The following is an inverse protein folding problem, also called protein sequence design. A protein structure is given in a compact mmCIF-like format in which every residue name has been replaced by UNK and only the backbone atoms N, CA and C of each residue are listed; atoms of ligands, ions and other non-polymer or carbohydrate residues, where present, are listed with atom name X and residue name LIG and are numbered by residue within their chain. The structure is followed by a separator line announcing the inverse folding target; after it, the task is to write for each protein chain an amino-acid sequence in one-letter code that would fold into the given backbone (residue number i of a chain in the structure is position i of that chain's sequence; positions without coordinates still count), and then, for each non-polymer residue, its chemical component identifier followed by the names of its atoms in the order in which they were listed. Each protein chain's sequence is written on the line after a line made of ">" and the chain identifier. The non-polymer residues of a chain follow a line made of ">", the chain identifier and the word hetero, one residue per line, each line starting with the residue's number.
data_IF_252560995791
#
_entry.id   IF_252560995791
#
_cell.length_a   1.000
_cell.length_b   1.000
_cell.length_c   1.000
_cell.angle_alpha   90.00
_cell.angle_beta   90.00
_cell.angle_gamma   90.00
#
_symmetry.space_group_name_H-M   'P 1'
#
loop_
_entity.id
_entity.type
_entity.pdbx_description
1 polymer ?
#
# COMPACT_ATOMS: atom_id res chain seq x y z
N UNK A 1 -7.12 -3.82 4.17
CA UNK A 1 -6.94 -5.16 4.36
C UNK A 1 -8.05 -6.24 3.11
N UNK A 2 -7.86 -7.02 2.09
CA UNK A 2 -8.67 -7.74 1.39
C UNK A 2 -8.32 -8.98 1.85
N UNK A 3 -9.91 -9.63 2.13
CA UNK A 3 -9.73 -11.27 2.38
C UNK A 3 -10.06 -11.82 0.65
N UNK A 4 -8.71 -12.29 0.56
CA UNK A 4 -8.58 -13.30 -0.72
C UNK A 4 -9.08 -14.85 -0.45
N UNK A 5 -9.01 -15.43 0.98
CA UNK A 5 -10.27 -16.00 1.28
C UNK A 5 -11.15 -15.61 2.28
N UNK A 6 -12.33 -16.82 2.57
CA UNK A 6 -12.38 -16.67 3.46
C UNK A 6 -12.28 -16.25 5.25
N UNK A 7 -12.53 -15.26 6.05
CA UNK A 7 -11.90 -14.93 7.31
C UNK A 7 -13.15 -15.76 8.21
N UNK A 8 -12.39 -16.73 8.98
CA UNK A 8 -13.41 -17.19 10.46
C UNK A 8 -12.79 -17.74 11.36
N UNK A 9 -13.14 -18.04 12.28
CA UNK A 9 -12.78 -17.80 14.09
C UNK A 9 -11.61 -19.02 13.66
N UNK A 10 -11.38 -19.94 12.79
CA UNK A 10 -10.42 -21.36 13.19
C UNK A 10 -9.26 -21.11 11.71
N UNK A 11 -9.54 -20.14 10.84
CA UNK A 11 -8.37 -20.54 10.30
C UNK A 11 -7.58 -19.00 10.66
N UNK A 12 -7.54 -18.12 11.41
CA UNK A 12 -6.66 -17.55 12.17
C UNK A 12 -7.05 -15.90 11.23
N UNK A 13 -7.79 -15.86 11.29
CA UNK A 13 -8.77 -14.01 10.88
C UNK A 13 -7.87 -13.16 11.62
N UNK A 14 -8.03 -11.97 11.02
CA UNK A 14 -7.23 -10.75 11.50
C UNK A 14 -7.75 -10.74 12.90
N UNK A 15 -7.04 -10.59 13.77
CA UNK A 15 -7.83 -10.29 15.52
C UNK A 15 -7.69 -8.53 15.28
N UNK A 16 -8.48 -8.06 16.23
CA UNK A 16 -8.56 -6.43 16.76
C UNK A 16 -8.76 -6.27 17.55
N UNK A 17 -8.18 -5.19 18.59
CA UNK A 17 -9.12 -4.75 20.10
C UNK A 17 -10.02 -3.73 19.93
N UNK A 18 -11.40 -3.37 19.87
CA UNK A 18 -12.36 -2.61 19.38
C UNK A 18 -11.91 -1.25 20.47
N UNK A 19 -12.21 -0.02 19.77
CA UNK A 19 -11.91 1.19 20.15
C UNK A 19 -10.48 1.74 20.78
N UNK A 20 -9.87 0.64 20.57
CA UNK A 20 -7.96 0.81 20.99
C UNK A 20 -7.54 1.78 20.14
N UNK A 21 -7.93 2.04 18.63
CA UNK A 21 -7.50 3.40 18.37
C UNK A 21 -7.31 4.48 19.19
N UNK A 22 -8.44 4.49 20.20
CA UNK A 22 -8.66 5.83 20.93
C UNK A 22 -7.74 5.81 22.41
N UNK A 23 -6.93 4.86 22.15
CA UNK A 23 -5.81 4.97 23.59
C UNK A 23 -4.87 5.42 23.60
N UNK A 24 -4.75 5.79 24.57
CA UNK A 24 -2.78 6.71 24.57
C UNK A 24 -1.79 5.53 24.59
N UNK A 25 -1.29 5.45 26.16
CA UNK A 25 -0.57 4.30 26.16
C UNK A 25 -0.75 3.06 26.87
N UNK A 26 -1.79 2.87 26.36
CA UNK A 26 -2.71 1.19 27.40
C UNK A 26 -2.46 0.25 26.29
N UNK A 27 -1.72 -0.52 26.67
CA UNK A 27 -1.16 -2.30 26.24
C UNK A 27 -2.80 -3.07 26.70
N UNK A 28 -2.97 -3.60 25.05
CA UNK A 28 -4.12 -4.63 25.32
C UNK A 28 -3.92 -6.18 26.26
N UNK A 29 -4.91 -6.64 26.61
CA UNK A 29 -4.34 -7.59 26.63
C UNK A 29 -5.10 -9.03 25.53
N UNK A 30 -4.47 -10.18 25.68
CA UNK A 30 -5.14 -10.85 24.04
C UNK A 30 -6.09 -11.18 24.44
N UNK A 31 -6.62 -11.70 25.29
CA UNK A 31 -8.12 -11.52 25.51
C UNK A 31 -9.00 -10.73 25.06
N UNK A 32 -8.50 -9.63 24.67
CA UNK A 32 -9.45 -8.40 24.52
C UNK A 32 -9.56 -8.14 22.57
N UNK A 33 -8.59 -9.34 22.15
CA UNK A 33 -8.40 -9.24 20.76
C UNK A 33 -9.47 -10.02 19.97
N UNK A 34 -10.28 -9.70 19.35
CA UNK A 34 -11.70 -10.46 18.50
C UNK A 34 -11.36 -10.46 17.01
N UNK A 35 -11.50 -12.14 16.68
CA UNK A 35 -11.52 -11.84 15.40
C UNK A 35 -12.51 -11.18 14.37
N UNK A 36 -11.93 -10.51 13.08
CA UNK A 36 -12.58 -9.99 12.17
C UNK A 36 -13.32 -11.30 11.14
N UNK A 37 -14.39 -11.84 11.04
CA UNK A 37 -14.86 -12.24 10.50
C UNK A 37 -15.82 -11.69 9.24
N UNK A 38 -15.26 -12.34 7.62
CA UNK A 38 -16.00 -11.64 6.76
C UNK A 38 -15.92 -12.78 5.78
N UNK A 39 -16.73 -12.78 4.72
CA UNK A 39 -16.59 -13.70 3.69
C UNK A 39 -15.36 -13.42 2.80
N UNK A 40 -14.90 -14.32 1.81
CA UNK A 40 -14.33 -13.75 0.56
C UNK A 40 -14.63 -12.90 -0.12
N UNK A 41 -13.98 -11.44 -0.39
CA UNK A 41 -14.04 -10.37 -1.35
C UNK A 41 -13.96 -9.25 0.10
N UNK A 42 -14.66 -9.75 0.89
CA UNK A 42 -14.44 -8.62 1.96
C UNK A 42 -13.33 -8.01 2.44
N UNK A 43 -13.62 -6.35 2.82
CA UNK A 43 -12.45 -5.71 2.87
C UNK A 43 -12.71 -4.88 4.29
N UNK A 44 -11.65 -5.31 5.52
CA UNK A 44 -11.79 -4.30 6.44
C UNK A 44 -10.68 -3.25 6.60
N UNK A 45 -11.14 -2.06 6.58
CA UNK A 45 -10.74 -0.84 6.79
C UNK A 45 -9.95 -0.26 8.16
N UNK A 46 -9.05 0.35 8.95
CA UNK A 46 -8.98 0.61 9.83
C UNK A 46 -7.94 1.57 10.23
N UNK A 47 -7.71 2.45 11.28
CA UNK A 47 -6.54 2.92 11.58
C UNK A 47 -5.09 2.61 12.04
N UNK A 48 -3.96 3.00 11.64
CA UNK A 48 -2.88 2.42 11.81
C UNK A 48 -2.75 2.80 13.73
N UNK A 49 -3.28 3.42 14.47
CA UNK A 49 -3.15 3.56 15.66
C UNK A 49 -4.31 2.22 16.64
N UNK A 50 -5.27 1.68 15.24
CA UNK A 50 -6.09 0.27 16.48
C UNK A 50 -4.95 -0.77 16.65
N UNK A 51 -4.82 -1.16 17.44
CA UNK A 51 -4.40 -2.43 18.03
C UNK A 51 -4.96 -3.79 17.44
N UNK A 52 -3.92 -4.54 16.44
CA UNK A 52 -4.44 -5.48 15.98
C UNK A 52 -3.51 -6.44 15.43
N UNK A 53 -3.64 -7.65 14.35
CA UNK A 53 -2.75 -8.67 14.46
C UNK A 53 -3.15 -10.03 13.80
N UNK A 54 -2.46 -10.81 13.04
CA UNK A 54 -2.80 -12.32 12.89
C UNK A 54 -3.33 -12.98 13.60
N UNK A 55 -4.62 -13.60 13.58
CA UNK A 55 -5.08 -14.75 14.09
C UNK A 55 -4.15 -15.72 14.63
N UNK A 56 -4.60 -16.75 15.18
CA UNK A 56 -3.68 -17.71 14.88
C UNK A 56 -4.59 -18.79 14.09
N UNK A 57 -4.00 -19.17 13.12
CA UNK A 57 -4.78 -20.11 12.15
C UNK A 57 -4.20 -21.51 12.51
N UNK A 58 -5.52 -22.02 12.73
CA UNK A 58 -6.06 -23.54 13.58
C UNK A 58 -6.45 -24.70 12.47
N UNK A 59 -6.86 -24.20 11.32
CA UNK A 59 -6.96 -25.13 10.42
C UNK A 59 -6.10 -25.72 9.41
N UNK A 60 -6.04 -27.02 9.11
CA UNK A 60 -5.15 -27.44 7.83
C UNK A 60 -4.69 -26.87 6.27
N UNK A 61 -5.32 -25.33 6.49
CA UNK A 61 -5.16 -25.22 4.90
C UNK A 61 -4.35 -23.16 5.46
N UNK A 62 -3.65 -22.86 4.43
CA UNK A 62 -3.05 -21.35 4.01
C UNK A 62 -4.46 -20.20 4.26
N UNK A 63 -4.88 -19.08 4.64
CA UNK A 63 -5.19 -17.82 4.45
C UNK A 63 -4.67 -17.15 4.19
N UNK A 64 -5.06 -16.65 2.79
CA UNK A 64 -4.60 -15.28 2.25
C UNK A 64 -4.88 -13.92 2.52
N UNK A 65 -4.53 -12.99 2.52
CA UNK A 65 -4.55 -11.53 2.44
C UNK A 65 -3.62 -10.59 2.17
N UNK A 66 -4.78 -9.88 1.35
CA UNK A 66 -4.00 -8.35 0.47
C UNK A 66 -4.08 -7.43 1.56
N UNK A 67 -2.91 -7.07 1.97
CA UNK A 67 -2.88 -5.93 2.90
C UNK A 67 -2.88 -4.58 2.06
N UNK A 68 -2.93 -3.10 1.93
CA UNK A 68 -2.38 -2.12 1.08
C UNK A 68 -2.83 -1.00 2.91
N UNK A 69 -1.25 -0.40 2.72
CA UNK A 69 -1.25 0.44 3.35
C UNK A 69 -1.12 1.76 2.55
N UNK A 70 -1.57 3.07 3.38
CA UNK A 70 -1.46 4.30 3.13
C UNK A 70 -0.65 5.13 3.71
N UNK A 71 -0.29 6.32 3.67
CA UNK A 71 0.70 6.91 4.71
C UNK A 71 0.35 8.40 4.15
N UNK A 72 0.82 9.20 4.85
CA UNK A 72 0.89 10.68 4.35
C UNK A 72 2.32 11.02 3.66
N UNK A 73 2.14 11.71 2.52
CA UNK A 73 3.17 12.49 1.40
C UNK A 73 4.95 12.28 1.98
N UNK A 74 4.44 13.26 3.41
CA UNK A 74 5.90 13.02 4.00
C UNK A 74 6.61 11.77 4.89
N UNK A 75 5.73 10.76 4.58
CA UNK A 75 6.12 9.62 5.46
C UNK A 75 6.57 8.77 4.18
N UNK A 76 7.90 8.19 4.81
CA UNK A 76 8.51 7.31 3.55
C UNK A 76 7.74 5.85 3.41
N UNK A 77 7.13 5.73 2.47
CA UNK A 77 6.33 4.10 2.23
C UNK A 77 6.99 2.69 2.27
N UNK A 78 6.71 1.74 2.55
CA UNK A 78 7.31 0.55 3.10
C UNK A 78 7.77 -0.18 1.87
N UNK A 79 7.28 -0.22 0.84
CA UNK A 79 8.03 -0.29 -0.54
C UNK A 79 7.97 0.82 -1.71
N UNK A 80 8.96 1.22 -1.99
CA UNK A 80 9.40 2.32 -2.42
C UNK A 80 9.29 2.14 -4.57
N UNK A 81 7.69 2.33 -4.34
CA UNK A 81 6.77 2.28 -5.22
C UNK A 81 7.24 3.51 -6.74
N UNK A 82 8.04 4.84 -6.40
CA UNK A 82 8.59 5.29 -7.77
C UNK A 82 9.66 4.39 -8.54
N UNK A 83 10.28 3.24 -7.67
CA UNK A 83 11.12 2.35 -8.28
C UNK A 83 10.78 0.71 -8.53
N UNK A 84 9.63 0.83 -7.43
CA UNK A 84 9.12 -0.63 -8.17
C UNK A 84 8.44 -0.83 -9.53
N UNK A 85 7.82 0.35 -9.77
CA UNK A 85 6.31 0.19 -10.81
C UNK A 85 7.44 0.71 -12.37
N UNK A 86 7.30 0.19 -13.12
CA UNK A 86 7.70 -0.02 -14.48
C UNK A 86 7.25 1.47 -15.16
N UNK A 87 8.17 2.93 -15.37
CA UNK A 87 7.90 3.60 -15.89
C UNK A 87 6.74 3.74 -16.92
N UNK A 88 7.59 3.38 -17.93
CA UNK A 88 6.72 2.69 -19.34
C UNK A 88 5.30 2.63 -19.12
N UNK A 89 4.83 1.81 -18.13
CA UNK A 89 3.60 1.10 -17.73
C UNK A 89 2.76 2.36 -17.25
N UNK A 90 3.14 3.37 -16.55
CA UNK A 90 2.53 4.12 -16.05
C UNK A 90 1.01 5.11 -16.45
N UNK A 91 1.20 4.81 -18.18
CA UNK A 91 0.33 5.47 -19.14
C UNK A 91 -1.25 4.47 -18.79
N UNK A 92 -0.92 2.98 -18.61
CA UNK A 92 -1.47 2.04 -18.44
C UNK A 92 -2.82 1.87 -17.00
N UNK A 93 -2.53 2.88 -16.23
CA UNK A 93 -2.80 2.43 -14.50
C UNK A 93 -3.78 3.81 -14.60
N UNK A 94 -4.87 3.99 -13.66
CA UNK A 94 -5.46 4.77 -13.44
C UNK A 94 -5.11 6.10 -12.99
N UNK A 95 -5.11 7.38 -13.61
CA UNK A 95 -3.95 8.01 -12.71
C UNK A 95 -3.88 8.95 -11.28
N UNK A 96 -5.25 8.89 -11.15
CA UNK A 96 -5.38 8.07 -9.19
C UNK A 96 -4.73 7.55 -8.36
N UNK A 97 -4.19 6.36 -9.14
CA UNK A 97 -3.39 5.16 -8.68
C UNK A 97 -1.98 5.89 -8.63
N UNK A 98 -1.79 6.03 -10.08
CA UNK A 98 -0.24 6.74 -9.74
C UNK A 98 0.11 7.90 -9.03
N UNK A 99 -0.93 8.72 -8.91
CA UNK A 99 -0.88 10.04 -7.45
C UNK A 99 -0.39 9.06 -6.78
N UNK A 100 -0.88 8.06 -5.94
CA UNK A 100 -1.27 6.97 -4.54
C UNK A 100 0.10 6.64 -4.51
N UNK A 101 0.70 5.85 -5.76
CA UNK A 101 2.06 5.62 -5.52
C UNK A 101 3.15 6.71 -5.69
N UNK A 102 3.11 7.84 -5.26
CA UNK A 102 3.79 8.85 -5.15
C UNK A 102 4.25 9.87 -6.14
N UNK A 103 3.66 9.72 -7.07
CA UNK A 103 4.24 10.10 -8.51
C UNK A 103 3.70 12.01 -8.50
N UNK A 104 2.80 12.60 -7.38
CA UNK A 104 2.22 13.55 -7.51
C UNK A 104 3.26 14.27 -6.19
N UNK A 105 3.19 15.89 -6.25
CA UNK A 105 3.81 16.70 -5.44
C UNK A 105 3.01 16.53 -4.02
N UNK A 106 2.88 15.90 -3.15
CA UNK A 106 2.55 16.64 -1.97
C UNK A 106 2.40 17.97 -1.52
N UNK A 107 1.06 18.60 -0.66
CA UNK A 107 1.31 19.79 -0.39
C UNK A 107 2.17 20.17 0.59
N UNK A 108 2.85 20.95 1.28
CA UNK A 108 3.16 22.25 0.13
C UNK A 108 3.65 22.27 -1.06
N UNK A 109 5.32 21.56 -0.55
CA UNK A 109 6.01 21.19 -1.92
C UNK A 109 7.08 19.45 -1.40
N UNK A 110 6.30 18.60 -1.02
CA UNK A 110 6.96 17.30 -0.72
C UNK A 110 7.22 16.55 -2.39
N UNK A 111 8.35 15.63 -2.07
CA UNK A 111 8.77 14.55 -3.25
C UNK A 111 8.62 15.03 -4.70
N UNK A 112 8.85 16.00 -5.03
CA UNK A 112 9.37 16.96 -6.22
C UNK A 112 10.98 16.22 -6.69
N UNK A 113 11.05 16.21 -7.81
CA UNK A 113 12.56 15.80 -8.61
C UNK A 113 12.86 16.73 -9.49
N UNK A 114 13.58 17.65 -9.25
CA UNK A 114 14.16 18.76 -10.53
C UNK A 114 13.26 19.97 -10.55
N UNK A 115 12.41 20.11 -9.34
CA UNK A 115 10.96 21.55 -9.14
C UNK A 115 9.66 20.80 -9.93
N UNK A 116 9.51 19.45 -10.48
CA UNK A 116 8.68 19.33 -11.23
C UNK A 116 8.16 17.88 -10.49
N UNK A 117 6.83 17.53 -10.88
CA UNK A 117 6.31 16.09 -10.17
C UNK A 117 7.06 14.79 -10.68
N UNK A 118 7.19 13.71 -9.88
CA UNK A 118 7.74 12.72 -10.14
C UNK A 118 7.35 11.80 -11.51
N UNK A 119 6.16 11.84 -12.22
CA UNK A 119 5.12 11.90 -13.03
C UNK A 119 6.14 12.62 -14.14
N UNK A 120 6.12 13.97 -14.07
CA UNK A 120 6.41 14.71 -14.82
C UNK A 120 8.27 14.30 -15.31
N UNK A 121 8.59 14.53 -14.40
CA UNK A 121 10.18 13.86 -14.11
C UNK A 121 10.33 12.42 -15.38
N UNK A 122 10.00 11.40 -15.03
CA UNK A 122 9.62 10.28 -15.87
C UNK A 122 9.26 10.34 -17.13
N UNK A 123 8.19 10.74 -17.18
CA UNK A 123 8.56 11.46 -18.65
C UNK A 123 9.26 12.03 -19.76
N UNK A 124 9.61 12.88 -19.26
CA UNK A 124 11.12 13.18 -19.59
C UNK A 124 11.85 12.78 -20.04
N UNK A 125 12.47 11.89 -18.93
CA UNK A 125 13.69 10.71 -19.06
C UNK A 125 13.04 9.46 -19.64
N UNK A 126 11.52 9.23 -19.92
CA UNK A 126 11.24 8.32 -21.20
C UNK A 126 11.90 8.62 -22.73
N UNK A 127 11.49 10.27 -22.97
CA UNK A 127 11.67 11.08 -24.00
C UNK A 127 12.78 11.05 -24.27
N UNK A 128 14.28 11.49 -22.85
CA UNK A 128 15.68 11.11 -23.33
C UNK A 128 16.43 9.28 -23.85
N UNK A 129 15.31 8.68 -23.11
CA UNK A 129 15.81 7.49 -23.50
C UNK A 129 15.46 6.66 -25.05
N UNK A 130 14.09 7.45 -25.23
CA UNK A 130 13.98 7.27 -26.80
C UNK A 130 14.99 7.81 -28.26
N UNK A 131 15.08 8.89 -27.60
CA UNK A 131 16.29 9.85 -28.47
C UNK A 131 17.44 9.05 -28.62
N UNK A 132 18.35 8.68 -27.22
CA UNK A 132 19.45 7.89 -27.29
C UNK A 132 19.32 6.57 -28.24
N UNK A 133 18.15 5.79 -28.06
CA UNK A 133 18.02 4.33 -28.96
C UNK A 133 17.96 4.97 -30.26
N UNK A 134 17.45 6.15 -30.81
CA UNK A 134 17.51 6.25 -32.15
C UNK A 134 18.56 6.64 -32.66
N UNK A 135 19.21 7.82 -31.98
CA UNK A 135 20.76 7.65 -31.99
C UNK A 135 21.72 6.32 -32.17
N UNK A 136 21.88 5.50 -31.30
CA UNK A 136 22.58 4.42 -31.67
C UNK A 136 21.71 3.24 -32.25
N UNK A 137 20.63 3.19 -33.35
CA UNK A 137 20.40 2.57 -34.01
C UNK A 137 20.51 2.98 -35.51
N UNK A 138 21.09 4.21 -35.51
CA UNK A 138 21.76 4.15 -36.69
C UNK A 138 23.12 4.63 -36.93
N UNK A 139 23.86 4.00 -35.77
CA UNK A 139 25.57 3.98 -36.23
C UNK A 139 25.54 2.17 -36.21
#
# INVERSE_FOLDING_TARGET
>A
MVALDAYTSTNGATVVVPDSHKWADRMPDRSEAVPVIMPKGSLMYFLGTLWHGGGQNKSSAERRALTVQYCQPWVRPLENQILAVDWEKLDQIPPRLVDMLGYKVGAPFIGYVDGVSPRRAVAKRLKEKEVLEKRVSKL
#
